data_IF_554226872439
#
_entry.id   IF_554226872439
#
_cell.length_a   1.000
_cell.length_b   1.000
_cell.length_c   1.000
_cell.angle_alpha   90.00
_cell.angle_beta   90.00
_cell.angle_gamma   90.00
#
_symmetry.space_group_name_H-M   'P 1'
#
loop_
_entity.id
_entity.type
_entity.pdbx_description
1 polymer ?
#
# COMPACT_ATOMS: atom_id res chain seq x y z
N UNK A 1 -3.54 -16.57 70.93
CA UNK A 1 -3.17 -15.61 70.26
C UNK A 1 -2.33 -16.20 68.87
N UNK A 2 -1.47 -17.05 69.42
CA UNK A 2 -0.75 -17.83 67.92
C UNK A 2 -1.60 -17.96 66.97
N UNK A 3 -2.73 -18.79 67.09
CA UNK A 3 -3.78 -19.02 65.83
C UNK A 3 -3.87 -18.02 65.24
N UNK A 4 -4.37 -16.69 65.80
CA UNK A 4 -5.11 -15.26 65.22
C UNK A 4 -3.96 -14.90 64.51
N UNK A 5 -2.95 -14.93 64.59
CA UNK A 5 -1.70 -14.21 63.88
C UNK A 5 -1.47 -15.30 62.08
N UNK A 6 -1.46 -16.28 62.47
CA UNK A 6 -1.44 -17.45 61.81
C UNK A 6 -2.82 -17.09 60.91
N UNK A 7 -3.75 -16.47 61.06
CA UNK A 7 -5.18 -16.61 60.03
C UNK A 7 -4.57 -15.33 59.02
N UNK A 8 -4.27 -14.58 59.99
CA UNK A 8 -4.01 -12.81 59.00
C UNK A 8 -2.95 -13.37 57.93
N UNK A 9 -1.80 -14.03 57.98
CA UNK A 9 -1.05 -14.21 57.21
C UNK A 9 -1.18 -15.42 56.19
N UNK A 10 -2.64 -16.15 56.39
CA UNK A 10 -2.56 -16.75 55.36
C UNK A 10 -3.83 -15.83 54.55
N UNK A 11 -4.67 -15.11 54.97
CA UNK A 11 -5.82 -14.23 54.26
C UNK A 11 -4.79 -13.10 53.65
N UNK A 12 -3.55 -12.46 53.52
CA UNK A 12 -2.67 -11.46 53.33
C UNK A 12 -2.10 -12.13 52.05
N UNK A 13 -2.54 -13.39 52.43
CA UNK A 13 -1.43 -14.38 50.60
C UNK A 13 -2.27 -14.78 49.78
N UNK A 14 -3.82 -13.96 50.20
CA UNK A 14 -4.50 -14.25 49.01
C UNK A 14 -4.82 -12.79 48.33
N UNK A 15 -4.22 -11.91 48.88
CA UNK A 15 -4.60 -10.58 48.24
C UNK A 15 -3.52 -10.05 47.10
N UNK A 16 -2.57 -10.77 47.06
CA UNK A 16 -1.88 -10.79 45.81
C UNK A 16 -2.95 -10.83 44.52
N UNK A 17 -3.79 -9.75 44.40
CA UNK A 17 -4.22 -9.73 43.33
C UNK A 17 -3.22 -9.97 41.85
N UNK A 18 -4.27 -10.77 41.04
CA UNK A 18 -3.41 -12.00 40.06
C UNK A 18 -3.62 -10.48 39.40
N UNK A 19 -3.24 -10.23 38.96
CA UNK A 19 -2.92 -9.17 37.41
C UNK A 19 -3.38 -9.90 36.69
N UNK A 20 -4.72 -9.91 36.46
CA UNK A 20 -5.19 -11.13 34.98
C UNK A 20 -4.27 -10.01 33.68
N UNK A 21 -3.36 -10.07 33.28
CA UNK A 21 -2.86 -9.45 31.83
C UNK A 21 -3.93 -9.92 30.97
N UNK A 22 -5.17 -9.20 30.52
CA UNK A 22 -6.47 -9.62 30.07
C UNK A 22 -5.40 -9.10 28.55
N UNK A 23 -4.91 -10.36 27.96
CA UNK A 23 -4.58 -10.13 26.78
C UNK A 23 -5.64 -9.59 25.97
N UNK A 24 -5.32 -8.43 25.60
CA UNK A 24 -5.90 -7.39 24.41
C UNK A 24 -6.48 -8.65 23.07
N UNK A 25 -7.45 -9.07 22.27
CA UNK A 25 -7.53 -9.80 21.34
C UNK A 25 -7.01 -9.01 20.14
N UNK A 26 -6.27 -9.37 19.26
CA UNK A 26 -6.00 -8.72 18.27
C UNK A 26 -7.10 -8.16 17.26
N UNK A 27 -7.76 -6.79 16.76
CA UNK A 27 -8.79 -6.41 15.99
C UNK A 27 -8.23 -6.55 14.62
N UNK A 28 -9.19 -6.11 13.42
CA UNK A 28 -8.35 -6.07 12.34
C UNK A 28 -9.19 -4.98 11.51
N UNK A 29 -8.92 -3.82 11.67
CA UNK A 29 -9.04 -2.67 10.71
C UNK A 29 -9.14 -2.51 9.30
N UNK A 30 -9.51 -1.84 8.68
CA UNK A 30 -9.95 -1.87 7.42
C UNK A 30 -8.97 -0.89 6.89
N UNK A 31 -8.80 0.17 7.58
CA UNK A 31 -7.58 0.68 6.72
C UNK A 31 -6.54 0.29 7.30
N UNK A 32 -5.47 0.11 6.47
CA UNK A 32 -4.04 -0.42 6.25
C UNK A 32 -2.78 0.76 6.21
N UNK A 33 -1.56 0.40 6.68
CA UNK A 33 -0.08 0.91 6.67
C UNK A 33 0.76 0.15 6.38
N UNK A 34 1.22 0.32 4.92
CA UNK A 34 1.94 -0.90 4.74
C UNK A 34 3.73 0.20 4.06
N UNK A 35 4.83 -0.24 4.34
CA UNK A 35 5.62 -0.07 4.66
C UNK A 35 6.62 -0.90 4.09
N UNK A 36 7.36 -1.10 2.98
CA UNK A 36 7.71 -1.87 2.10
C UNK A 36 9.22 -1.86 1.25
N UNK A 37 9.66 -2.18 1.83
CA UNK A 37 11.26 -2.87 0.53
C UNK A 37 11.44 -3.61 0.07
N UNK A 38 11.26 -3.50 -1.15
CA UNK A 38 11.83 -4.55 -2.00
C UNK A 38 12.80 -4.30 -2.99
N UNK A 39 14.22 -5.28 -2.65
CA UNK A 39 15.45 -5.72 -2.79
C UNK A 39 15.33 -6.54 -4.11
N UNK A 40 15.67 -5.60 -5.31
CA UNK A 40 15.41 -6.50 -6.44
C UNK A 40 16.84 -6.39 -7.69
N UNK A 41 17.58 -7.28 -7.39
CA UNK A 41 18.67 -7.39 -7.94
C UNK A 41 18.43 -8.15 -9.63
N UNK A 42 17.58 -8.83 -9.57
CA UNK A 42 17.68 -9.74 -10.57
C UNK A 42 16.52 -9.58 -11.88
N UNK A 43 15.77 -8.69 -11.70
CA UNK A 43 14.65 -8.06 -12.81
C UNK A 43 14.95 -6.48 -12.78
N UNK A 44 15.04 -5.65 -11.75
CA UNK A 44 15.22 -4.36 -11.62
C UNK A 44 15.96 -4.02 -11.82
N UNK A 45 17.47 -4.60 -11.11
CA UNK A 45 18.30 -4.07 -10.62
C UNK A 45 18.63 -2.99 -9.62
N UNK A 46 17.50 -2.92 -8.74
CA UNK A 46 16.70 -1.63 -7.68
C UNK A 46 16.61 -2.26 -6.85
N UNK A 47 16.57 -1.28 -5.46
CA UNK A 47 15.73 -1.04 -4.51
C UNK A 47 14.74 -0.30 -4.54
N UNK A 48 13.17 -0.58 -4.29
CA UNK A 48 12.21 0.40 -4.50
C UNK A 48 11.58 0.21 -2.37
N UNK A 49 11.62 1.60 -1.93
CA UNK A 49 11.21 1.98 -0.91
C UNK A 49 9.61 2.00 -1.26
N UNK A 50 8.68 2.02 -0.43
CA UNK A 50 7.17 2.22 -0.58
C UNK A 50 6.51 2.38 0.66
N UNK A 51 5.63 3.38 0.39
CA UNK A 51 4.48 3.68 1.71
C UNK A 51 3.18 3.41 0.68
N UNK A 52 2.26 2.95 1.35
CA UNK A 52 0.84 2.16 0.97
C UNK A 52 0.11 2.27 2.38
N UNK A 53 -0.77 3.69 2.21
CA UNK A 53 -2.12 3.82 2.90
C UNK A 53 -3.55 3.32 1.83
N UNK A 54 -3.61 1.97 2.24
CA UNK A 54 -4.82 1.51 1.59
C UNK A 54 -6.17 1.38 2.66
N UNK A 55 -7.46 0.52 2.06
CA UNK A 55 -8.95 0.61 2.93
C UNK A 55 -9.82 -0.25 1.97
N UNK A 56 -10.58 -0.68 2.20
CA UNK A 56 -12.09 -1.05 1.79
C UNK A 56 -13.27 -0.04 2.05
N UNK A 57 -13.15 0.97 3.37
CA UNK A 57 -13.94 1.50 3.77
C UNK A 57 -14.11 2.94 3.08
N UNK A 58 -14.94 3.15 2.63
CA UNK A 58 -14.94 4.61 1.51
C UNK A 58 -15.41 5.66 2.75
N UNK A 59 -15.43 5.77 4.36
CA UNK A 59 -15.10 6.55 5.03
C UNK A 59 -13.70 7.11 5.45
N UNK A 60 -12.57 6.31 4.97
CA UNK A 60 -11.39 6.35 5.57
C UNK A 60 -10.92 6.73 3.94
N UNK A 61 -11.20 6.47 3.14
CA UNK A 61 -10.44 7.13 1.82
C UNK A 61 -11.81 7.69 0.73
N UNK A 62 -12.31 9.05 0.89
CA UNK A 62 -13.35 9.15 0.41
C UNK A 62 -12.90 9.90 -1.21
N UNK A 63 -13.55 9.18 -2.33
CA UNK A 63 -13.42 9.14 -3.72
C UNK A 63 -14.96 10.47 -3.39
N UNK A 64 -14.89 10.98 -4.21
CA UNK A 64 -15.99 12.02 -4.60
C UNK A 64 -17.51 10.61 -5.23
N UNK A 65 -18.04 10.80 -4.40
CA UNK A 65 -19.56 10.23 -4.32
C UNK A 65 -20.16 10.01 -6.14
N UNK A 66 -19.89 9.00 -6.84
CA UNK A 66 -20.43 8.62 -8.19
C UNK A 66 -19.81 8.04 -8.99
N UNK A 67 -18.32 8.40 -8.89
CA UNK A 67 -16.94 8.06 -9.06
C UNK A 67 -17.18 6.76 -8.72
N UNK A 68 -17.20 5.77 -7.60
CA UNK A 68 -17.03 4.93 -6.95
C UNK A 68 -18.06 3.89 -7.43
N UNK A 69 -19.48 4.88 -7.53
CA UNK A 69 -20.37 3.57 -8.35
C UNK A 69 -20.15 3.18 -9.77
N UNK A 70 -19.47 4.68 -10.53
CA UNK A 70 -19.37 4.41 -11.66
C UNK A 70 -18.26 3.37 -12.16
N UNK A 71 -17.33 3.26 -10.90
CA UNK A 71 -16.49 2.31 -11.27
C UNK A 71 -16.73 0.59 -11.11
N UNK A 72 -17.74 0.90 -10.14
CA UNK A 72 -18.56 -0.69 -10.15
C UNK A 72 -19.64 -0.79 -10.82
N UNK A 73 -20.05 -0.03 -11.33
CA UNK A 73 -20.96 -0.41 -11.88
C UNK A 73 -20.72 -0.36 -13.62
N UNK A 74 -19.54 -0.14 -13.91
CA UNK A 74 -19.44 0.00 -15.44
C UNK A 74 -18.42 -1.43 -15.55
N UNK A 75 -19.47 -1.54 -16.63
CA UNK A 75 -18.73 -3.14 -17.27
C UNK A 75 -17.41 -3.05 -17.49
N UNK A 76 -16.63 -4.45 -17.37
CA UNK A 76 -15.31 -5.06 -17.31
C UNK A 76 -14.06 -4.10 -16.61
N UNK A 77 -14.42 -2.82 -15.77
CA UNK A 77 -13.44 -1.97 -15.48
C UNK A 77 -12.94 -2.78 -14.65
N UNK A 78 -11.68 -3.34 -14.38
CA UNK A 78 -11.02 -4.03 -13.04
C UNK A 78 -10.38 -2.70 -11.93
N UNK A 79 -9.56 -1.46 -12.89
CA UNK A 79 -9.04 -0.77 -12.15
C UNK A 79 -8.99 0.49 -12.48
N UNK A 80 -9.37 1.71 -11.62
CA UNK A 80 -8.66 2.64 -12.28
C UNK A 80 -7.45 3.59 -11.18
N UNK A 81 -6.45 3.89 -12.03
CA UNK A 81 -4.91 4.71 -11.59
C UNK A 81 -4.64 6.00 -11.92
N UNK A 82 -4.14 6.98 -10.90
CA UNK A 82 -3.84 8.25 -11.55
C UNK A 82 -2.39 8.26 -10.62
N UNK A 83 -0.93 8.41 -11.40
CA UNK A 83 0.36 8.32 -11.00
C UNK A 83 0.92 9.38 -11.98
N UNK A 84 2.16 9.34 -11.33
CA UNK A 84 2.68 10.47 -12.04
C UNK A 84 4.41 9.93 -12.72
N UNK A 85 4.45 8.32 -12.11
CA UNK A 85 5.52 7.12 -12.52
C UNK A 85 6.11 7.58 -13.89
N UNK A 86 7.30 7.56 -14.16
CA UNK A 86 7.90 7.77 -15.66
C UNK A 86 8.78 6.59 -16.02
N UNK A 87 8.61 5.91 -17.12
CA UNK A 87 7.22 5.69 -17.87
C UNK A 87 6.13 5.48 -17.28
N UNK A 88 4.87 6.32 -17.13
CA UNK A 88 3.28 5.26 -16.65
C UNK A 88 3.46 4.21 -17.60
N UNK A 89 3.25 4.21 -18.57
CA UNK A 89 3.15 3.06 -19.53
C UNK A 89 3.81 3.69 -20.69
N UNK A 90 4.00 2.57 -21.72
CA UNK A 90 5.67 2.01 -22.64
C UNK A 90 5.21 3.56 -23.71
N UNK A 91 6.03 4.57 -23.82
CA UNK A 91 6.23 5.63 -24.44
C UNK A 91 5.50 6.77 -24.08
N UNK A 92 5.02 6.89 -22.80
CA UNK A 92 4.61 7.85 -21.90
C UNK A 92 5.80 8.66 -21.11
N UNK A 93 6.57 9.43 -21.33
CA UNK A 93 7.24 10.16 -20.91
C UNK A 93 6.78 11.45 -20.22
N UNK A 94 7.28 12.12 -19.09
CA UNK A 94 7.02 13.10 -18.53
C UNK A 94 5.67 13.71 -18.31
N UNK A 95 4.61 13.12 -18.12
CA UNK A 95 3.84 13.21 -18.09
C UNK A 95 2.93 12.18 -16.73
N UNK A 96 2.01 12.87 -16.54
CA UNK A 96 1.10 12.30 -15.08
C UNK A 96 -0.35 11.76 -15.83
N UNK A 97 -0.44 10.07 -15.28
CA UNK A 97 -1.18 9.20 -16.20
C UNK A 97 -2.51 9.00 -15.15
N UNK A 98 -3.61 8.62 -16.20
CA UNK A 98 -4.79 8.36 -15.61
C UNK A 98 -5.26 7.21 -16.41
N UNK A 99 -5.55 6.00 -15.76
CA UNK A 99 -5.06 4.66 -16.52
C UNK A 99 -6.19 4.09 -16.03
N UNK A 100 -7.33 3.24 -16.78
CA UNK A 100 -8.73 2.72 -16.64
C UNK A 100 -8.35 1.37 -17.04
N UNK A 101 -8.04 0.11 -16.41
CA UNK A 101 -8.08 -0.99 -16.57
C UNK A 101 -9.42 -1.77 -17.01
N UNK A 102 -8.94 -2.70 -17.76
CA UNK A 102 -10.32 -3.21 -18.01
C UNK A 102 -10.43 -4.68 -19.06
N UNK A 103 -10.88 -5.56 -18.54
CA UNK A 103 -10.82 -7.06 -18.47
C UNK A 103 -11.98 -7.40 -19.22
N UNK A 104 -11.33 -7.74 -20.68
CA UNK A 104 -12.86 -8.28 -21.16
C UNK A 104 -12.50 -9.06 -22.47
N UNK A 105 -12.23 -10.49 -22.13
CA UNK A 105 -11.58 -12.13 -23.16
C UNK A 105 -12.52 -11.87 -24.27
N UNK A 106 -13.79 -11.43 -24.52
CA UNK A 106 -14.62 -11.09 -25.69
C UNK A 106 -13.73 -10.24 -26.65
N UNK A 107 -13.32 -8.97 -26.48
CA UNK A 107 -12.82 -7.85 -27.17
C UNK A 107 -11.41 -8.32 -27.07
N UNK A 108 -10.37 -9.10 -26.59
CA UNK A 108 -9.29 -9.57 -26.75
C UNK A 108 -8.86 -11.02 -28.13
N UNK A 109 -10.15 -11.59 -27.60
CA UNK A 109 -10.10 -12.61 -28.57
C UNK A 109 -10.70 -12.85 -29.87
N UNK A 110 -11.04 -11.39 -30.05
CA UNK A 110 -11.40 -11.19 -31.66
C UNK A 110 -10.47 -10.18 -32.32
N UNK A 111 -9.10 -10.41 -31.76
CA UNK A 111 -7.99 -9.77 -32.63
C UNK A 111 -8.04 -9.01 -33.46
N UNK A 112 -9.29 -8.07 -33.12
CA UNK A 112 -9.57 -6.91 -34.01
C UNK A 112 -9.22 -5.16 -32.80
N UNK A 113 -8.01 -4.91 -33.74
CA UNK A 113 -7.29 -4.22 -32.68
C UNK A 113 -7.87 -2.61 -32.76
N UNK A 114 -9.04 -2.37 -34.38
CA UNK A 114 -9.57 -1.02 -34.22
C UNK A 114 -10.59 -1.43 -33.16
N UNK A 115 -11.77 -2.39 -33.07
CA UNK A 115 -12.58 -2.30 -32.37
C UNK A 115 -12.45 -2.44 -30.93
N UNK A 116 -11.48 -3.15 -30.26
CA UNK A 116 -11.18 -2.99 -29.13
C UNK A 116 -10.80 -2.15 -28.64
N UNK A 117 -9.71 -0.61 -29.46
CA UNK A 117 -9.22 0.47 -29.31
C UNK A 117 -11.09 1.34 -29.01
N UNK A 118 -11.42 1.21 -29.77
CA UNK A 118 -12.94 2.08 -29.65
C UNK A 118 -13.91 1.98 -29.10
N UNK A 119 -13.90 0.46 -28.40
CA UNK A 119 -14.95 0.09 -27.49
C UNK A 119 -14.25 0.34 -26.21
N UNK A 120 -13.12 0.09 -25.99
CA UNK A 120 -12.23 0.56 -24.91
C UNK A 120 -11.89 1.99 -24.44
N UNK A 121 -11.60 2.96 -25.43
CA UNK A 121 -11.71 4.48 -24.87
C UNK A 121 -13.40 4.55 -24.78
N UNK A 122 -14.21 3.92 -25.53
CA UNK A 122 -15.47 4.72 -25.11
C UNK A 122 -16.02 4.31 -23.58
N UNK A 123 -15.06 2.95 -23.13
CA UNK A 123 -15.48 3.05 -21.51
C UNK A 123 -15.04 3.70 -20.59
N UNK A 124 -13.84 3.80 -20.93
CA UNK A 124 -12.89 4.98 -20.73
C UNK A 124 -13.34 6.46 -20.74
N UNK A 125 -14.28 6.80 -21.91
CA UNK A 125 -14.31 8.27 -21.75
C UNK A 125 -15.72 8.44 -20.62
N UNK A 126 -16.52 7.56 -20.17
CA UNK A 126 -17.10 7.65 -19.46
C UNK A 126 -17.55 7.78 -18.19
N UNK A 127 -15.78 7.57 -17.81
CA UNK A 127 -15.33 8.04 -16.37
C UNK A 127 -14.39 8.97 -16.09
N UNK A 128 -13.21 9.05 -17.26
CA UNK A 128 -12.57 10.35 -17.55
C UNK A 128 -13.31 11.36 -16.94
N UNK A 129 -14.33 12.01 -17.00
CA UNK A 129 -14.78 13.10 -16.86
C UNK A 129 -15.14 13.31 -15.37
N UNK A 130 -15.64 12.79 -14.44
CA UNK A 130 -15.95 12.65 -13.18
C UNK A 130 -14.64 12.42 -12.55
N UNK A 131 -13.30 11.55 -13.19
CA UNK A 131 -11.95 11.70 -12.50
C UNK A 131 -11.50 12.97 -12.81
N UNK A 132 -11.94 13.65 -13.66
CA UNK A 132 -11.05 14.96 -14.31
C UNK A 132 -11.74 16.01 -13.23
N UNK A 133 -12.74 15.77 -12.99
CA UNK A 133 -13.99 16.52 -11.70
C UNK A 133 -13.32 16.38 -10.60
N UNK A 134 -13.44 15.30 -10.13
CA UNK A 134 -12.99 14.38 -8.61
C UNK A 134 -11.56 14.84 -8.17
N UNK A 135 -10.70 15.14 -9.05
CA UNK A 135 -9.11 14.83 -8.66
C UNK A 135 -8.29 16.47 -9.27
N UNK A 136 -9.53 17.32 -9.90
CA UNK A 136 -8.95 18.53 -10.12
C UNK A 136 -7.84 18.53 -11.11
N UNK A 137 -7.93 17.02 -12.15
CA UNK A 137 -7.29 16.96 -13.17
C UNK A 137 -7.43 17.72 -14.77
N UNK A 138 -6.96 17.53 -15.28
CA UNK A 138 -7.35 17.85 -17.06
C UNK A 138 -6.50 16.73 -18.29
N UNK A 139 -6.80 15.41 -17.79
CA UNK A 139 -6.26 14.31 -18.70
C UNK A 139 -6.84 13.92 -19.83
N UNK A 140 -5.95 14.06 -21.21
CA UNK A 140 -6.60 13.58 -21.71
C UNK A 140 -6.17 12.39 -22.99
N UNK A 141 -7.13 11.95 -23.51
CA UNK A 141 -7.02 10.62 -24.03
C UNK A 141 -5.79 10.36 -24.78
N UNK A 142 -4.88 9.59 -24.65
CA UNK A 142 -3.47 9.26 -24.88
C UNK A 142 -3.18 7.97 -26.03
N UNK A 143 -3.67 6.82 -25.23
CA UNK A 143 -3.92 5.73 -26.07
C UNK A 143 -4.89 4.33 -25.51
N UNK A 144 -4.88 3.45 -26.00
CA UNK A 144 -5.62 2.44 -25.70
C UNK A 144 -4.23 1.27 -26.09
N UNK A 145 -4.04 0.64 -24.93
CA UNK A 145 -2.74 -0.59 -25.21
C UNK A 145 -3.71 -1.68 -24.49
N UNK A 146 -3.41 -2.71 -25.13
CA UNK A 146 -3.64 -4.00 -24.54
C UNK A 146 -2.60 -4.59 -24.06
N UNK A 147 -2.50 -5.34 -23.12
CA UNK A 147 -1.43 -6.07 -22.68
C UNK A 147 -1.83 -7.34 -22.22
N UNK A 148 -0.89 -8.04 -23.07
CA UNK A 148 -1.01 -9.53 -23.27
C UNK A 148 -0.16 -10.37 -21.77
N UNK A 149 0.91 -9.86 -21.01
CA UNK A 149 0.88 -10.04 -19.58
C UNK A 149 1.65 -8.86 -18.90
N UNK A 150 1.43 -8.98 -17.34
CA UNK A 150 0.88 -8.35 -16.34
C UNK A 150 2.39 -7.34 -16.10
N UNK A 151 3.29 -7.08 -17.03
CA UNK A 151 4.44 -6.18 -17.14
C UNK A 151 3.49 -4.74 -16.23
N UNK A 152 2.62 -4.34 -15.66
CA UNK A 152 1.82 -3.23 -15.56
C UNK A 152 2.14 -2.73 -13.81
N UNK A 153 2.50 -3.77 -13.08
CA UNK A 153 3.06 -3.57 -11.74
C UNK A 153 4.44 -3.11 -12.01
N UNK A 154 5.24 -3.34 -12.91
CA UNK A 154 6.78 -2.91 -12.78
C UNK A 154 6.75 -1.71 -13.68
N UNK A 155 5.81 -1.02 -14.55
CA UNK A 155 5.89 -0.23 -14.74
C UNK A 155 5.43 1.21 -13.79
N UNK A 156 4.23 0.64 -12.83
CA UNK A 156 4.04 1.76 -12.37
C UNK A 156 4.71 2.16 -10.98
N UNK A 157 5.55 0.98 -10.69
CA UNK A 157 6.45 0.53 -9.26
C UNK A 157 5.28 0.20 -8.23
N UNK A 158 4.65 -0.54 -8.26
CA UNK A 158 3.86 -1.06 -7.39
C UNK A 158 3.96 -1.87 -6.99
N UNK A 159 3.90 -2.60 -5.62
CA UNK A 159 3.95 -3.62 -4.95
C UNK A 159 3.28 -4.77 -5.14
N UNK A 160 2.98 -4.81 -6.50
CA UNK A 160 2.18 -5.87 -7.02
C UNK A 160 0.81 -6.26 -6.92
N UNK A 161 -0.25 -5.02 -6.26
CA UNK A 161 -1.65 -4.66 -6.05
C UNK A 161 -2.42 -4.49 -7.26
N UNK A 162 -1.73 -4.16 -8.42
CA UNK A 162 -2.16 -3.77 -9.72
C UNK A 162 -1.54 -4.67 -10.84
N UNK A 163 -2.21 -5.80 -11.03
CA UNK A 163 -1.96 -6.79 -11.59
C UNK A 163 -2.84 -7.76 -12.53
N UNK A 164 -2.84 -7.06 -13.33
CA UNK A 164 -4.26 -7.80 -14.35
C UNK A 164 -3.04 -8.23 -15.78
N UNK A 165 -3.11 -9.21 -15.83
CA UNK A 165 -2.95 -10.23 -17.19
C UNK A 165 -4.12 -10.12 -18.19
N UNK A 166 -3.51 -9.92 -19.42
CA UNK A 166 -4.76 -9.66 -20.53
C UNK A 166 -6.00 -8.69 -19.87
N UNK A 167 -5.17 -7.83 -20.05
CA UNK A 167 -6.43 -6.43 -19.57
C UNK A 167 -5.77 -5.33 -20.99
N UNK A 168 -7.45 -4.67 -20.90
CA UNK A 168 -7.09 -3.37 -21.92
C UNK A 168 -7.06 -1.97 -21.14
N UNK A 169 -5.61 -1.30 -21.35
CA UNK A 169 -5.23 -0.41 -20.64
C UNK A 169 -6.08 1.30 -21.76
N UNK A 170 -6.62 2.04 -21.18
CA UNK A 170 -7.13 2.90 -21.79
C UNK A 170 -5.97 3.95 -21.06
N UNK A 171 -5.40 5.03 -21.54
CA UNK A 171 -4.65 6.04 -20.89
C UNK A 171 -5.12 7.33 -20.98
N UNK A 172 -4.91 8.42 -20.41
CA UNK A 172 -5.36 9.55 -20.62
C UNK A 172 -4.02 10.27 -19.35
N UNK A 173 -3.47 11.36 -20.03
CA UNK A 173 -2.48 11.84 -19.70
C UNK A 173 -2.83 13.18 -19.51
N UNK A 174 -2.02 14.22 -18.50
CA UNK A 174 -2.01 15.32 -19.03
C UNK A 174 -0.64 16.18 -17.53
N UNK A 175 0.01 17.17 -17.85
CA UNK A 175 0.90 17.97 -17.61
C UNK A 175 1.64 17.02 -16.32
N UNK A 176 3.02 16.92 -16.24
CA UNK A 176 3.73 15.88 -15.20
C UNK A 176 3.72 17.05 -13.79
N UNK A 177 3.41 16.05 -12.68
CA UNK A 177 3.23 16.91 -11.37
C UNK A 177 4.56 15.96 -10.79
N UNK A 178 4.88 16.71 -9.84
CA UNK A 178 6.24 16.81 -9.07
C UNK A 178 5.22 16.01 -8.09
N UNK A 179 6.11 14.30 -7.39
CA UNK A 179 5.04 13.92 -6.53
C UNK A 179 4.83 14.50 -5.20
N UNK A 180 5.15 15.25 -4.36
CA UNK A 180 4.89 16.47 -3.29
C UNK A 180 3.52 16.75 -3.67
N UNK A 181 3.40 17.71 -5.15
CA UNK A 181 2.22 18.20 -5.37
C UNK A 181 0.94 17.01 -5.83
N UNK A 182 1.34 15.96 -6.32
CA UNK A 182 0.51 14.76 -6.86
C UNK A 182 -0.44 14.56 -5.29
N UNK A 183 0.75 14.46 -4.19
CA UNK A 183 0.12 13.19 -3.26
C UNK A 183 -0.35 14.41 -2.16
N UNK A 184 -0.52 15.64 -2.11
CA UNK A 184 -0.56 16.63 -1.76
C UNK A 184 -2.67 16.80 -2.25
N UNK A 185 -2.19 16.95 -3.62
CA UNK A 185 -3.41 17.20 -4.37
C UNK A 185 -4.49 16.22 -4.12
N UNK A 186 -4.05 14.79 -4.26
CA UNK A 186 -4.95 13.56 -3.97
C UNK A 186 -5.48 12.86 -2.17
N UNK A 187 -4.47 13.50 -1.75
CA UNK A 187 -4.76 13.46 0.18
C UNK A 187 -5.12 14.17 0.22
N UNK A 188 -5.31 15.42 -0.18
CA UNK A 188 -6.60 16.30 0.09
C UNK A 188 -7.66 15.95 -0.04
N UNK A 189 -8.52 15.11 -1.18
CA UNK A 189 -9.75 14.57 -1.81
C UNK A 189 -9.80 13.73 -0.84
N UNK A 190 -8.93 12.49 -0.87
CA UNK A 190 -9.21 11.31 0.07
C UNK A 190 -9.13 10.99 0.96
N UNK A 191 -8.11 11.59 1.86
CA UNK A 191 -7.83 11.40 3.09
C UNK A 191 -8.39 11.83 4.22
N UNK A 192 -9.30 12.10 5.41
CA UNK A 192 -10.34 12.57 6.01
C UNK A 192 -9.27 12.74 7.23
N UNK A 193 -9.16 14.41 7.38
CA UNK A 193 -8.79 14.96 8.61
C UNK A 193 -7.93 14.06 9.05
N UNK A 194 -8.08 13.47 10.19
CA UNK A 194 -8.62 12.50 10.83
C UNK A 194 -7.49 11.59 10.64
N UNK A 195 -6.81 10.75 9.36
CA UNK A 195 -5.82 10.32 8.63
C UNK A 195 -4.81 11.03 8.60
N UNK A 196 -4.60 12.56 7.78
CA UNK A 196 -3.94 13.06 7.44
C UNK A 196 -3.16 13.78 8.81
N UNK A 197 -3.45 13.80 9.76
CA UNK A 197 -3.35 14.80 11.29
C UNK A 197 -3.15 13.31 12.21
N UNK A 198 -2.54 12.30 12.01
CA UNK A 198 -2.47 11.18 12.65
C UNK A 198 -1.18 10.48 12.73
N UNK A 199 -0.51 11.42 11.69
CA UNK A 199 1.15 10.98 11.91
C UNK A 199 1.49 9.71 11.22
N UNK A 200 2.09 9.00 11.84
CA UNK A 200 2.94 7.86 10.76
C UNK A 200 3.20 7.66 9.75
N UNK A 201 2.92 6.83 8.73
CA UNK A 201 3.56 6.04 7.73
C UNK A 201 2.73 7.85 6.37
N UNK A 202 1.67 8.13 6.82
CA UNK A 202 1.44 9.26 6.01
C UNK A 202 2.02 10.66 6.09
N UNK A 203 3.27 10.36 7.17
CA UNK A 203 4.08 11.77 7.41
C UNK A 203 5.54 11.10 5.96
N UNK A 204 5.21 10.12 6.70
CA UNK A 204 7.04 9.41 5.87
C UNK A 204 6.41 9.15 4.35
N UNK A 205 5.22 8.90 3.64
CA UNK A 205 5.36 9.08 2.54
C UNK A 205 4.97 10.57 1.86
N UNK A 206 4.89 11.37 2.76
CA UNK A 206 4.64 12.97 2.83
C UNK A 206 6.13 13.72 2.80
N UNK A 207 7.32 12.99 3.36
CA UNK A 207 8.81 13.15 3.15
C UNK A 207 9.13 12.87 2.40
N UNK A 208 8.86 11.49 1.52
CA UNK A 208 9.32 10.50 0.56
C UNK A 208 8.72 10.92 -0.86
N UNK A 209 8.12 11.86 -1.15
CA UNK A 209 7.49 12.74 -1.73
C UNK A 209 8.13 13.72 -2.67
N UNK A 210 8.52 14.29 -1.78
CA UNK A 210 9.90 15.19 -2.04
C UNK A 210 11.13 15.17 -2.66
N UNK A 211 11.24 13.75 -2.86
CA UNK A 211 12.26 12.72 -3.05
C UNK A 211 12.47 13.11 -4.28
N UNK A 212 13.63 13.42 -5.59
CA UNK A 212 13.61 13.81 -6.97
C UNK A 212 13.17 12.21 -7.69
N UNK A 213 13.41 11.38 -7.24
CA UNK A 213 12.92 9.93 -8.08
C UNK A 213 11.89 8.93 -7.02
N UNK A 214 11.08 9.66 -6.46
CA UNK A 214 10.15 9.02 -6.13
C UNK A 214 8.55 9.54 -6.87
N UNK A 215 7.87 8.54 -6.42
CA UNK A 215 6.83 8.42 -7.67
C UNK A 215 5.30 8.60 -6.28
N UNK A 216 4.20 8.56 -7.00
CA UNK A 216 3.19 8.57 -6.11
C UNK A 216 1.81 8.28 -7.21
N UNK A 217 1.31 6.92 -6.81
CA UNK A 217 0.21 6.32 -7.06
C UNK A 217 -0.87 5.96 -6.37
N UNK A 218 -2.21 6.51 -6.93
CA UNK A 218 -3.25 6.21 -6.40
C UNK A 218 -4.45 4.99 -6.91
N UNK A 219 -4.82 4.00 -6.78
CA UNK A 219 -5.58 3.13 -7.35
C UNK A 219 -6.81 2.96 -6.52
N UNK A 220 -8.14 2.13 -7.28
CA UNK A 220 -9.22 1.98 -7.13
C UNK A 220 -9.80 0.75 -7.79
N UNK A 221 -9.96 -0.10 -7.26
CA UNK A 221 -10.05 -1.83 -7.62
C UNK A 221 -11.04 -2.55 -6.84
N UNK A 222 -12.06 -2.75 -7.83
CA UNK A 222 -13.32 -3.37 -7.63
C UNK A 222 -12.49 -4.95 -6.98
N UNK A 223 -13.33 -5.26 -5.70
CA UNK A 223 -13.11 -6.78 -5.10
C UNK A 223 -14.46 -7.57 -5.82
N UNK A 224 -14.03 -8.75 -5.97
CA UNK A 224 -15.02 -9.54 -5.82
C UNK A 224 -16.39 -9.56 -5.21
N UNK A 225 -16.22 -9.07 -4.04
CA UNK A 225 -17.52 -8.94 -3.10
C UNK A 225 -18.32 -7.46 -3.22
N UNK A 226 -18.19 -6.65 -4.23
CA UNK A 226 -18.55 -5.54 -4.74
C UNK A 226 -18.43 -4.69 -3.75
N UNK A 227 -16.96 -4.94 -3.01
CA UNK A 227 -16.60 -3.45 -2.36
C UNK A 227 -15.23 -2.98 -3.30
N UNK A 228 -14.98 -1.88 -3.02
CA UNK A 228 -13.60 -0.98 -3.43
C UNK A 228 -12.27 -1.08 -2.40
N UNK A 229 -11.63 -1.38 -3.70
CA UNK A 229 -9.90 -1.61 -2.48
C UNK A 229 -9.43 -0.19 -2.87
N UNK A 230 -9.18 1.03 -2.31
CA UNK A 230 -8.54 2.03 -2.26
C UNK A 230 -6.48 2.00 -1.97
N UNK A 231 -5.97 2.47 -2.44
CA UNK A 231 -4.75 2.34 -2.39
C UNK A 231 -4.20 3.84 -2.72
N UNK A 232 -3.54 4.83 -1.20
CA UNK A 232 -2.54 5.74 -2.08
C UNK A 232 -1.19 5.55 -1.96
N UNK A 233 0.23 5.38 -2.61
CA UNK A 233 0.86 5.02 -2.56
C UNK A 233 1.85 5.97 -2.63
N UNK A 234 3.46 5.82 -2.32
CA UNK A 234 4.25 6.33 -2.41
C UNK A 234 5.66 5.65 -2.79
N UNK A 235 6.34 5.89 -3.78
CA UNK A 235 7.82 4.76 -3.92
C UNK A 235 8.74 5.81 -4.03
N UNK A 236 10.18 5.07 -3.64
CA UNK A 236 11.28 5.79 -4.19
C UNK A 236 12.16 4.90 -4.63
N UNK A 237 12.68 5.03 -5.60
CA UNK A 237 13.94 3.90 -6.32
C UNK A 237 14.92 4.14 -6.17
N UNK A 238 16.00 3.43 -5.33
CA UNK A 238 17.55 3.36 -5.39
C UNK A 238 18.22 2.47 -6.81
N UNK A 239 19.25 3.17 -7.09
CA UNK A 239 20.00 2.26 -8.60
C UNK A 239 20.78 1.23 -7.65
N UNK A 240 20.85 -0.37 -7.88
CA UNK A 240 21.68 -0.88 -6.72
C UNK A 240 22.82 -0.78 -8.22
N UNK A 241 24.36 -0.43 -7.03
CA UNK A 241 25.58 -0.55 -7.34
C UNK A 241 26.32 -1.36 -6.68
N UNK A 242 26.58 -2.82 -7.04
CA UNK A 242 27.66 -3.63 -7.04
C UNK A 242 26.50 -5.12 -6.44
N UNK A 243 27.11 -5.54 -5.43
CA UNK A 243 26.66 -6.69 -4.40
C UNK A 243 25.94 -6.00 -3.78
N UNK A 244 24.34 -6.04 -3.26
CA UNK A 244 23.71 -5.52 -1.90
C UNK A 244 23.94 -6.52 -0.66
N UNK A 245 25.03 -6.57 0.10
CA UNK A 245 25.28 -7.25 1.40
C UNK A 245 24.69 -7.04 2.79
N UNK A 246 23.87 -5.45 2.38
CA UNK A 246 23.33 -5.11 4.00
C UNK A 246 22.41 -4.07 3.30
N UNK A 247 21.28 -4.07 4.39
CA UNK A 247 20.53 -2.83 3.58
C UNK A 247 20.09 -2.07 5.14
N UNK A 248 19.99 -0.74 5.14
CA UNK A 248 19.23 -0.08 6.04
C UNK A 248 18.02 0.25 5.96
N UNK A 249 16.46 0.00 5.93
CA UNK A 249 15.06 0.09 5.51
C UNK A 249 14.98 1.41 5.90
N UNK A 250 15.40 2.33 6.88
CA UNK A 250 14.82 3.25 7.65
C UNK A 250 15.56 4.82 6.76
N UNK A 251 16.44 4.26 6.54
CA UNK A 251 17.77 5.35 5.77
C UNK A 251 16.75 5.43 4.23
N UNK A 252 16.30 4.42 3.81
CA UNK A 252 15.15 4.39 2.36
C UNK A 252 13.80 5.28 2.44
N UNK A 253 13.49 5.21 3.55
CA UNK A 253 12.48 6.33 3.69
C UNK A 253 12.71 7.85 4.61
N UNK A 254 14.01 8.22 4.73
CA UNK A 254 15.10 9.14 5.13
C UNK A 254 14.55 9.18 6.48
N UNK A 255 14.23 8.59 7.28
CA UNK A 255 13.94 8.65 8.99
C UNK A 255 14.38 7.95 9.63
N UNK A 256 14.51 8.38 10.89
CA UNK A 256 15.42 7.39 12.13
C UNK A 256 14.82 6.39 12.58
N UNK A 257 13.17 6.57 12.57
CA UNK A 257 11.68 5.78 13.19
C UNK A 257 10.58 6.03 11.87
N UNK A 258 10.15 4.56 12.22
CA UNK A 258 8.79 4.25 11.68
C UNK A 258 7.85 4.02 12.73
N UNK A 259 7.20 5.37 12.81
CA UNK A 259 5.96 5.15 13.68
C UNK A 259 4.77 4.46 13.06
N UNK A 260 4.28 3.77 14.21
CA UNK A 260 2.36 3.50 13.99
C UNK A 260 1.38 4.82 13.95
N UNK A 261 0.95 5.02 13.15
CA UNK A 261 -0.38 6.40 13.19
C UNK A 261 -0.59 6.32 14.36
N UNK A 262 -1.02 7.59 15.01
CA UNK A 262 -2.42 8.23 16.43
C UNK A 262 -3.50 7.13 15.90
N UNK A 263 -3.81 6.86 14.53
CA UNK A 263 -5.53 6.46 13.85
C UNK A 263 -5.56 5.13 14.81
N UNK A 264 -4.82 4.32 14.91
CA UNK A 264 -5.17 2.75 15.47
C UNK A 264 -5.18 3.47 17.22
N UNK A 265 -4.71 4.08 17.88
CA UNK A 265 -5.09 4.52 19.37
C UNK A 265 -6.09 3.97 20.27
N UNK A 266 -7.33 3.85 19.26
CA UNK A 266 -8.81 3.73 19.24
C UNK A 266 -8.55 1.90 19.87
N UNK A 267 -7.78 1.02 19.52
CA UNK A 267 -7.91 -0.36 20.00
C UNK A 267 -6.79 -0.92 19.03
N UNK A 268 -6.44 -2.46 19.79
CA UNK A 268 -5.67 -3.34 19.69
C UNK A 268 -5.51 -3.66 17.92
N UNK A 269 -4.54 -3.15 17.45
CA UNK A 269 -4.78 -3.58 15.62
C UNK A 269 -3.15 -3.40 15.26
N UNK A 270 -2.54 -4.52 15.89
CA UNK A 270 -1.42 -4.88 16.01
C UNK A 270 -0.33 -5.21 14.07
N UNK A 271 -1.31 -5.48 13.52
CA UNK A 271 -1.50 -5.66 12.27
C UNK A 271 -1.65 -5.23 11.36
N UNK A 272 -2.73 -3.81 11.33
CA UNK A 272 -2.66 -2.57 10.64
C UNK A 272 -1.62 -1.70 10.38
N UNK A 273 -0.56 -1.75 10.64
CA UNK A 273 0.88 -1.00 10.49
C UNK A 273 1.92 -1.75 10.41
N UNK A 274 2.10 -1.80 9.14
CA UNK A 274 3.46 -3.18 9.16
C UNK A 274 4.39 -2.64 8.33
N UNK A 275 5.66 -3.23 8.54
CA UNK A 275 6.86 -3.00 7.65
C UNK A 275 6.87 -4.60 6.99
N UNK A 276 7.13 -4.36 5.69
CA UNK A 276 7.64 -5.63 4.93
C UNK A 276 9.23 -5.68 4.25
N UNK A 277 10.12 -6.36 4.10
CA UNK A 277 11.41 -6.60 3.26
C UNK A 277 10.76 -7.86 2.50
N UNK A 278 10.78 -7.29 1.39
CA UNK A 278 11.19 -8.75 0.49
C UNK A 278 12.56 -8.20 -0.59
N UNK A 279 13.52 -9.93 -0.75
CA UNK A 279 14.48 -9.70 -1.22
C UNK A 279 14.55 -10.47 -1.85
N UNK A 280 14.72 -10.51 -3.65
CA UNK A 280 15.28 -11.48 -4.63
C UNK A 280 16.85 -10.95 -4.99
N UNK A 281 17.42 -12.02 -4.26
CA UNK A 281 19.04 -11.55 -4.57
C UNK A 281 19.51 -12.66 -4.51
N UNK A 282 20.62 -13.04 -4.87
CA UNK A 282 22.11 -14.45 -5.07
C UNK A 282 22.60 -14.54 -3.86
N UNK A 283 22.52 -13.34 -2.75
CA UNK A 283 23.59 -13.19 -1.97
C UNK A 283 22.58 -13.31 -0.55
N UNK A 284 23.11 -13.41 0.61
CA UNK A 284 22.28 -13.27 1.73
C UNK A 284 22.55 -11.95 2.45
N UNK A 285 21.35 -11.49 2.49
CA UNK A 285 21.03 -9.55 2.94
C UNK A 285 21.03 -9.54 4.68
N UNK A 286 22.05 -8.76 5.26
CA UNK A 286 21.66 -8.34 6.42
C UNK A 286 21.08 -7.51 6.86
N UNK A 287 20.10 -7.01 7.44
CA UNK A 287 19.35 -6.24 8.20
C UNK A 287 19.75 -5.58 9.07
N UNK A 288 20.25 -4.70 8.96
CA UNK A 288 20.75 -3.58 9.84
C UNK A 288 20.11 -2.20 10.30
N UNK A 289 19.72 -1.60 11.18
CA UNK A 289 19.04 -0.77 11.95
C UNK A 289 17.21 -0.60 11.33
N UNK A 290 16.95 -2.14 12.14
CA UNK A 290 15.55 -2.25 11.22
C UNK A 290 14.68 -1.26 13.11
N UNK A 291 15.20 -0.69 14.22
CA UNK A 291 14.77 0.11 14.27
C UNK A 291 13.86 -0.49 16.03
N UNK A 292 14.42 -1.32 16.19
CA UNK A 292 13.98 -1.81 17.64
C UNK A 292 14.47 -3.49 18.47
N UNK A 293 14.08 -3.28 19.43
CA UNK A 293 14.60 -4.87 19.88
C UNK A 293 13.58 -6.08 19.44
N UNK A 294 13.84 -6.94 19.23
CA UNK A 294 13.45 -8.13 18.34
C UNK A 294 12.36 -8.66 19.54
N UNK A 295 11.11 -8.77 19.17
CA UNK A 295 10.11 -9.51 20.40
C UNK A 295 10.26 -10.94 20.20
N UNK A 296 10.19 -11.79 21.57
CA UNK A 296 10.77 -13.13 21.15
C UNK A 296 9.34 -13.90 20.53
N UNK A 297 9.59 -15.46 20.38
CA UNK A 297 9.03 -16.06 19.26
C UNK A 297 8.78 -17.16 20.16
N UNK A 298 7.92 -17.77 20.20
CA UNK A 298 7.37 -19.36 20.64
C UNK A 298 7.14 -20.60 19.09
N UNK A 299 6.97 -21.26 19.60
CA UNK A 299 6.68 -22.23 18.37
C UNK A 299 5.17 -22.57 18.53
N UNK A 300 4.30 -22.65 17.65
CA UNK A 300 3.16 -22.74 17.70
C UNK A 300 2.50 -23.89 16.99
N UNK A 301 2.22 -25.28 16.21
CA UNK A 301 1.91 -25.67 15.36
C UNK A 301 2.69 -25.29 14.33
N UNK A 302 3.87 -26.21 14.42
CA UNK A 302 5.12 -25.54 13.73
C UNK A 302 5.35 -24.51 13.08
N UNK A 303 4.79 -23.31 13.59
CA UNK A 303 4.87 -22.00 13.35
C UNK A 303 5.56 -21.44 14.13
N UNK A 304 6.32 -20.25 13.58
CA UNK A 304 7.07 -19.22 14.70
C UNK A 304 6.19 -18.06 14.91
N UNK A 305 5.79 -17.87 16.32
CA UNK A 305 4.48 -16.59 16.43
C UNK A 305 5.53 -15.84 17.59
N UNK A 306 5.15 -14.61 17.21
CA UNK A 306 5.40 -13.59 18.84
C UNK A 306 4.34 -13.98 19.79
N UNK A 307 5.48 -13.91 21.35
CA UNK A 307 4.91 -14.39 22.36
C UNK A 307 3.69 -13.30 23.02
N UNK A 308 4.26 -11.48 22.74
CA UNK A 308 3.49 -10.57 22.64
C UNK A 308 3.37 -9.64 21.68
N UNK A 309 2.59 -9.38 20.79
CA UNK A 309 2.15 -8.59 20.38
C UNK A 309 1.99 -6.68 20.71
N UNK A 310 1.81 -6.59 22.12
CA UNK A 310 2.03 -5.16 22.50
C UNK A 310 3.26 -4.65 22.07
N UNK A 311 4.41 -5.59 22.48
CA UNK A 311 5.76 -4.36 22.51
C UNK A 311 6.36 -4.51 21.07
N UNK A 312 5.92 -3.51 20.53
CA UNK A 312 7.30 -2.50 19.37
C UNK A 312 8.55 -4.12 19.12
N UNK A 313 8.59 -4.35 17.84
CA UNK A 313 9.70 -4.72 17.02
C UNK A 313 9.49 -6.66 17.04
N UNK A 314 8.43 -6.67 16.23
CA UNK A 314 8.03 -8.13 15.76
C UNK A 314 8.89 -8.91 14.03
N UNK A 315 9.47 -9.70 14.05
CA UNK A 315 9.63 -10.22 12.45
C UNK A 315 8.77 -11.36 12.70
N UNK A 316 8.17 -11.54 11.41
CA UNK A 316 7.48 -13.14 10.67
C UNK A 316 8.71 -13.01 9.77
N UNK A 317 9.14 -13.85 10.13
CA UNK A 317 9.65 -14.73 8.78
C UNK A 317 8.96 -16.12 8.25
N UNK A 318 9.17 -15.69 7.04
CA UNK A 318 8.14 -16.76 6.19
C UNK A 318 9.02 -17.64 5.36
N UNK A 319 10.49 -17.78 5.72
CA UNK A 319 11.52 -18.92 5.37
C UNK A 319 11.69 -20.02 6.46
N UNK A 320 10.13 -20.48 7.44
CA UNK A 320 10.25 -21.33 7.89
C UNK A 320 9.19 -22.52 7.22
#
# INVERSE_FOLDING_TARGET
MRYFIALFLIISLFASSIATVYAQQPQLATYHEIAQVLVDEKIQNKTTAFITLSTVSPFEMRVPTSLDQKIINTANVTSVAITNADPCVLGVHGQTCVIITIYSPSLIEAYNVTQTQTIAKAIGDTLINDINSGFSLNAKFWEVYVQPKGEFSKALGTSGVIVGNRTINVVYTTAQQKSSYLLDALSSVLLPKQIRDAGGFYDVATKMSQQPNSTVTFAITPTINGRLLFQLQVSNQFPIKGNVTAINPLELYGVDRLDRSSYFNGGFFPLNSIFELSVISNNELTITNHGGEIAPTTFNNGQKIQTDLSKSGWIFDTDS
#
